data_IF_270573627630
#
_entry.id   IF_270573627630
#
_cell.length_a   1.000
_cell.length_b   1.000
_cell.length_c   1.000
_cell.angle_alpha   90.00
_cell.angle_beta   90.00
_cell.angle_gamma   90.00
#
_symmetry.space_group_name_H-M   'P 1'
#
loop_
_entity.id
_entity.type
_entity.pdbx_description
1 polymer ?
#
# COMPACT_ATOMS: atom_id res chain seq x y z
N UNK A 1 -5.53 18.87 35.87
CA UNK A 1 -4.19 19.29 35.60
C UNK A 1 -3.93 19.77 34.22
N UNK A 2 -3.18 21.31 33.59
CA UNK A 2 -3.16 21.58 32.76
C UNK A 2 -3.28 20.72 31.34
N UNK A 3 -3.39 20.93 30.28
CA UNK A 3 -3.68 19.97 29.06
C UNK A 3 -2.60 19.71 28.82
N UNK A 4 -1.70 20.39 28.44
CA UNK A 4 0.19 20.22 28.09
C UNK A 4 0.82 19.33 29.11
N UNK A 5 0.09 19.01 30.20
CA UNK A 5 0.64 17.93 31.46
C UNK A 5 0.58 16.39 31.17
N UNK A 6 -0.20 16.35 30.66
CA UNK A 6 -0.95 14.73 30.41
C UNK A 6 0.53 14.11 28.84
N UNK A 7 0.71 14.99 27.83
CA UNK A 7 1.62 14.17 27.12
C UNK A 7 3.24 13.78 28.33
N UNK A 8 3.30 14.67 28.68
CA UNK A 8 4.80 14.15 29.55
C UNK A 8 4.33 13.23 30.26
N UNK A 9 3.22 13.21 31.27
CA UNK A 9 2.80 12.31 31.85
C UNK A 9 2.87 11.15 31.63
N UNK A 10 2.18 10.75 30.10
CA UNK A 10 2.15 9.42 29.69
C UNK A 10 3.36 8.88 29.12
N UNK A 11 4.09 9.67 28.73
CA UNK A 11 5.74 9.56 28.16
C UNK A 11 6.83 9.57 29.50
N UNK A 12 6.20 9.86 30.35
CA UNK A 12 6.89 9.21 31.82
C UNK A 12 6.97 7.61 32.41
N UNK A 13 5.43 7.43 31.92
CA UNK A 13 4.98 5.54 31.97
C UNK A 13 5.01 4.67 31.19
N UNK A 14 5.16 5.39 29.87
CA UNK A 14 5.57 4.16 29.12
C UNK A 14 6.90 3.63 29.20
N UNK A 15 8.57 3.69 30.01
CA UNK A 15 9.47 2.76 30.35
C UNK A 15 8.65 1.22 31.12
N UNK A 16 7.95 1.49 32.23
CA UNK A 16 7.29 0.86 32.81
C UNK A 16 5.96 -0.14 32.36
N UNK A 17 6.04 0.10 31.12
CA UNK A 17 5.01 -0.34 30.41
C UNK A 17 5.11 -1.70 29.14
N UNK A 18 4.88 -2.44 28.84
CA UNK A 18 4.79 -3.77 27.61
C UNK A 18 3.93 -4.24 27.29
N UNK A 19 3.96 -4.66 26.27
CA UNK A 19 2.72 -5.49 25.15
C UNK A 19 1.30 -3.84 24.80
N UNK A 20 0.60 -4.69 25.23
CA UNK A 20 -0.75 -4.24 24.84
C UNK A 20 -0.99 -2.39 25.25
N UNK A 21 -0.34 -3.05 26.98
CA UNK A 21 -0.64 -1.50 27.53
C UNK A 21 0.61 -0.68 26.99
N UNK A 22 1.52 -0.50 26.67
CA UNK A 22 2.39 0.31 26.00
C UNK A 22 1.73 0.58 24.83
N UNK A 23 1.36 -0.07 23.97
CA UNK A 23 0.94 0.36 22.95
C UNK A 23 -0.38 1.10 22.96
N UNK A 24 -1.35 0.86 23.61
CA UNK A 24 -1.91 1.69 23.67
C UNK A 24 -2.08 3.34 24.30
N UNK A 25 -0.93 2.91 25.05
CA UNK A 25 -0.72 4.86 25.68
C UNK A 25 0.28 5.13 24.42
N UNK A 26 0.86 4.82 23.26
CA UNK A 26 2.13 5.24 22.22
C UNK A 26 0.54 5.69 21.39
N UNK A 27 -0.91 4.62 21.26
CA UNK A 27 -2.20 5.13 20.26
C UNK A 27 -2.45 6.89 20.53
N UNK A 28 -2.58 6.20 21.66
CA UNK A 28 -3.57 7.62 22.75
C UNK A 28 -2.51 8.88 22.36
N UNK A 29 -1.14 9.06 22.64
CA UNK A 29 -0.36 9.94 21.99
C UNK A 29 -0.31 10.61 20.99
N UNK A 30 -0.65 9.35 19.62
CA UNK A 30 -0.89 9.62 18.36
C UNK A 30 -2.22 10.26 18.12
N UNK A 31 -2.88 9.67 18.59
CA UNK A 31 -4.49 10.38 18.14
C UNK A 31 -4.72 11.92 18.98
N UNK A 32 -3.83 12.24 20.00
CA UNK A 32 -4.12 13.38 20.38
C UNK A 32 -3.35 14.60 19.67
N UNK A 33 -2.46 14.59 18.61
CA UNK A 33 -1.22 14.96 17.93
C UNK A 33 -0.97 16.14 18.30
N UNK A 34 -0.60 15.81 19.83
CA UNK A 34 0.25 17.40 20.31
C UNK A 34 1.88 16.76 20.30
N UNK A 35 2.55 18.08 19.69
CA UNK A 35 3.74 18.14 19.22
C UNK A 35 4.49 17.66 20.73
N UNK A 36 4.06 18.07 22.02
CA UNK A 36 4.96 18.01 22.70
C UNK A 36 4.97 16.95 23.28
N UNK A 37 4.61 15.52 22.78
CA UNK A 37 5.24 14.56 23.03
C UNK A 37 6.37 14.07 22.09
N UNK A 38 6.60 14.53 21.19
CA UNK A 38 7.83 14.45 20.25
C UNK A 38 9.13 14.38 21.32
N UNK A 39 9.70 15.51 21.74
CA UNK A 39 11.21 15.47 22.31
C UNK A 39 11.08 14.52 23.91
N UNK A 40 10.02 14.04 24.81
CA UNK A 40 10.08 12.65 25.59
C UNK A 40 9.77 11.18 24.47
N UNK A 41 9.36 11.49 23.98
CA UNK A 41 9.24 9.22 22.71
C UNK A 41 10.54 9.46 22.32
N UNK A 42 11.39 10.92 21.40
CA UNK A 42 12.23 10.88 20.84
C UNK A 42 13.54 10.18 22.00
N UNK A 43 13.34 10.84 22.96
CA UNK A 43 14.46 10.30 23.99
C UNK A 43 14.10 9.08 24.40
N UNK A 44 13.16 8.21 24.25
CA UNK A 44 12.52 7.12 24.98
C UNK A 44 13.17 6.05 23.41
N UNK A 45 13.18 6.51 22.59
CA UNK A 45 13.59 5.53 21.48
C UNK A 45 14.70 5.15 21.63
N UNK A 46 15.58 5.86 22.02
CA UNK A 46 17.02 5.84 21.91
C UNK A 46 17.71 4.52 22.76
N UNK A 47 16.73 4.33 23.72
CA UNK A 47 17.33 3.21 24.95
C UNK A 47 15.96 2.32 25.17
N UNK A 48 14.84 2.42 24.01
CA UNK A 48 13.70 1.36 24.31
C UNK A 48 14.36 0.59 23.52
N UNK A 49 13.52 -1.34 24.62
CA UNK A 49 14.13 -2.13 24.03
C UNK A 49 13.03 -2.97 22.55
N UNK A 50 13.93 -3.61 21.57
CA UNK A 50 13.52 -3.78 20.74
C UNK A 50 12.12 -4.47 20.10
N UNK A 51 11.46 -4.73 20.99
CA UNK A 51 10.06 -5.08 20.84
C UNK A 51 9.01 -3.97 21.31
N UNK A 52 9.46 -2.79 21.85
CA UNK A 52 8.35 -1.92 21.83
C UNK A 52 9.18 -0.13 20.67
N UNK A 53 9.93 -0.59 20.29
CA UNK A 53 10.46 0.45 19.19
C UNK A 53 9.49 0.57 17.81
N UNK A 54 8.81 -0.19 17.73
CA UNK A 54 7.58 0.07 16.33
C UNK A 54 6.80 0.84 16.81
N UNK A 55 6.41 0.91 17.87
CA UNK A 55 5.19 1.61 18.37
C UNK A 55 5.59 3.20 18.30
N UNK A 56 6.74 3.22 19.33
CA UNK A 56 7.49 4.59 19.54
C UNK A 56 7.76 5.17 18.25
N UNK A 57 8.92 4.17 17.27
CA UNK A 57 9.04 4.98 15.73
C UNK A 57 7.91 4.95 15.07
N UNK A 58 6.83 4.89 14.69
CA UNK A 58 5.13 4.93 14.22
C UNK A 58 4.84 6.32 14.50
N UNK A 59 4.67 6.37 15.91
CA UNK A 59 3.99 7.48 16.59
C UNK A 59 5.14 8.75 16.68
N UNK A 60 6.27 8.74 16.32
CA UNK A 60 7.19 9.88 15.73
C UNK A 60 7.25 10.08 14.55
N UNK A 61 6.65 9.28 13.69
CA UNK A 61 6.90 9.44 12.41
C UNK A 61 4.78 10.31 12.09
N UNK A 62 4.37 9.83 12.71
CA UNK A 62 2.52 10.29 12.98
C UNK A 62 2.68 11.41 13.46
N UNK A 63 3.43 11.91 14.26
CA UNK A 63 3.52 13.20 15.04
C UNK A 63 4.43 14.19 14.28
N UNK A 64 5.57 13.88 14.13
CA UNK A 64 6.24 14.87 12.99
C UNK A 64 6.51 14.93 11.41
N UNK A 65 5.83 13.73 11.00
CA UNK A 65 5.39 13.91 9.02
C UNK A 65 6.82 13.33 9.01
N UNK A 66 8.02 12.83 9.75
CA UNK A 66 9.10 12.08 9.55
C UNK A 66 9.35 11.29 9.26
N UNK A 67 8.93 10.46 7.89
CA UNK A 67 9.29 9.31 7.86
C UNK A 67 10.70 8.63 7.09
N UNK A 68 11.40 8.20 7.87
CA UNK A 68 12.82 8.23 7.30
C UNK A 68 12.75 7.00 7.02
N UNK A 69 13.56 6.09 5.76
CA UNK A 69 14.00 5.06 5.33
C UNK A 69 15.12 4.62 6.29
N UNK A 70 14.66 3.36 6.56
CA UNK A 70 14.86 1.99 7.55
C UNK A 70 15.58 0.84 6.89
N UNK A 71 16.58 0.08 7.12
CA UNK A 71 16.80 -0.92 6.62
C UNK A 71 15.78 -2.05 6.60
N UNK A 72 15.48 -2.82 5.19
CA UNK A 72 14.64 -3.85 5.28
C UNK A 72 14.99 -5.12 6.57
N UNK A 73 16.79 -5.17 6.62
CA UNK A 73 17.12 -6.38 7.22
C UNK A 73 16.37 -6.29 9.29
N UNK A 74 15.76 -6.94 9.26
CA UNK A 74 14.89 -6.73 10.50
C UNK A 74 16.14 -7.14 12.00
N UNK A 75 17.39 -7.12 11.63
CA UNK A 75 18.21 -7.52 12.55
C UNK A 75 19.30 -5.91 12.95
N UNK A 76 18.92 -5.41 11.82
CA UNK A 76 19.65 -4.27 11.63
C UNK A 76 18.85 -2.91 11.80
N UNK A 77 17.75 -2.71 12.18
CA UNK A 77 16.50 -2.11 12.19
C UNK A 77 16.18 -1.38 13.37
N UNK A 78 16.42 -2.12 14.62
CA UNK A 78 16.10 -1.37 16.18
C UNK A 78 17.54 -0.63 15.94
N UNK A 79 18.69 -0.52 15.70
CA UNK A 79 19.73 0.32 15.75
C UNK A 79 19.46 1.59 14.33
N UNK A 80 18.93 1.10 13.74
CA UNK A 80 18.89 2.20 12.63
C UNK A 80 17.63 3.41 12.79
N UNK A 81 16.77 2.56 13.79
CA UNK A 81 15.81 3.76 14.50
C UNK A 81 16.57 4.45 15.55
N UNK A 82 16.67 3.81 16.42
CA UNK A 82 17.51 4.54 17.10
C UNK A 82 18.05 5.52 17.14
N UNK A 83 19.26 5.19 15.72
CA UNK A 83 20.40 6.16 15.17
C UNK A 83 19.36 7.36 14.52
N UNK A 84 18.50 7.32 13.77
CA UNK A 84 18.09 8.23 13.05
C UNK A 84 17.37 9.00 14.06
N UNK A 85 16.26 8.66 15.06
CA UNK A 85 15.73 9.43 15.76
C UNK A 85 16.80 10.14 17.13
N UNK A 86 17.73 9.74 17.24
CA UNK A 86 18.87 11.02 17.59
C UNK A 86 19.42 11.40 16.90
N UNK A 87 19.53 11.81 15.83
CA UNK A 87 20.07 12.33 14.89
C UNK A 87 19.30 13.55 13.98
N UNK A 88 17.87 13.17 14.38
CA UNK A 88 16.72 13.61 13.77
C UNK A 88 17.20 15.57 13.89
N UNK A 89 16.68 16.34 13.11
CA UNK A 89 16.84 17.65 13.56
C UNK A 89 15.21 18.39 12.94
N UNK A 90 14.29 18.82 13.46
CA UNK A 90 13.00 19.56 13.63
C UNK A 90 13.75 20.72 12.78
N UNK A 91 14.43 21.32 12.74
CA UNK A 91 15.24 22.75 12.15
C UNK A 91 15.26 22.27 10.55
N UNK A 92 15.51 21.52 10.36
CA UNK A 92 15.79 20.38 9.09
C UNK A 92 14.79 20.01 7.89
N UNK A 93 14.44 21.11 6.77
CA UNK A 93 13.11 20.72 6.07
C UNK A 93 13.25 19.34 5.28
N UNK A 94 12.85 18.70 5.17
CA UNK A 94 12.51 17.12 4.47
C UNK A 94 12.74 17.75 3.03
N UNK A 95 13.53 16.89 2.15
CA UNK A 95 13.55 17.15 0.57
C UNK A 95 13.43 15.65 0.14
N UNK A 96 12.16 15.70 -0.26
CA UNK A 96 11.68 14.35 -1.16
C UNK A 96 12.53 14.41 -2.28
N UNK A 97 12.67 13.33 -2.57
CA UNK A 97 13.94 12.52 -3.89
C UNK A 97 14.12 11.10 -4.04
N UNK A 98 14.13 10.45 -4.96
CA UNK A 98 14.56 9.56 -5.34
C UNK A 98 16.14 9.09 -5.61
N UNK A 99 16.48 7.75 -4.72
CA UNK A 99 17.57 7.63 -4.57
C UNK A 99 18.06 5.92 -4.92
N UNK A 100 19.68 5.89 -4.84
CA UNK A 100 19.74 4.25 -5.53
C UNK A 100 18.94 3.06 -6.54
N UNK A 101 18.87 3.87 -7.46
CA UNK A 101 18.45 3.67 -8.90
C UNK A 101 18.69 2.54 -9.52
N UNK A 102 18.82 1.29 -9.29
CA UNK A 102 19.01 0.15 -9.93
C UNK A 102 17.79 -0.66 -10.99
N UNK A 103 18.43 -0.74 -12.43
CA UNK A 103 17.18 -1.21 -13.06
C UNK A 103 17.74 -2.83 -13.17
N UNK A 104 17.25 -3.32 -12.83
CA UNK A 104 17.04 -5.00 -13.18
C UNK A 104 16.76 -5.77 -14.57
N UNK A 105 16.40 -4.67 -15.23
CA UNK A 105 15.91 -5.51 -16.44
C UNK A 105 15.60 -3.99 -17.66
N UNK A 106 14.17 -4.42 -18.44
CA UNK A 106 13.57 -3.54 -19.66
C UNK A 106 12.27 -3.65 -18.31
N UNK A 107 12.29 -3.94 -17.99
CA UNK A 107 10.82 -3.64 -17.01
C UNK A 107 10.72 -3.94 -14.79
N UNK A 108 11.78 -3.84 -14.83
CA UNK A 108 12.08 -3.87 -13.57
C UNK A 108 13.34 -2.77 -13.13
N UNK A 109 12.92 -2.28 -12.01
CA UNK A 109 13.98 -1.40 -11.18
C UNK A 109 13.40 -1.08 -9.87
N UNK A 110 14.74 -0.90 -9.00
CA UNK A 110 14.88 -1.15 -7.53
C UNK A 110 15.16 0.57 -7.27
N UNK A 111 14.66 0.99 -6.44
CA UNK A 111 14.64 2.37 -6.09
C UNK A 111 14.55 2.50 -4.55
N UNK A 112 15.04 3.87 -3.94
CA UNK A 112 14.59 4.39 -2.63
C UNK A 112 13.95 6.00 -2.70
N UNK A 113 13.02 5.77 -2.00
CA UNK A 113 12.28 7.04 -1.87
C UNK A 113 12.93 7.94 -0.59
N UNK A 114 13.82 9.10 -0.41
CA UNK A 114 13.98 9.60 0.58
C UNK A 114 12.97 10.62 0.89
N UNK A 115 12.74 11.15 2.28
CA UNK A 115 11.74 12.41 2.65
C UNK A 115 10.45 12.70 1.64
N UNK A 116 9.92 11.09 1.30
CA UNK A 116 8.60 10.80 0.65
C UNK A 116 7.36 11.95 1.28
N UNK A 117 6.74 12.41 0.56
CA UNK A 117 5.70 13.41 0.91
C UNK A 117 4.21 12.63 1.62
N UNK A 118 4.44 11.02 0.90
CA UNK A 118 3.22 10.20 1.77
C UNK A 118 1.94 10.72 1.41
N UNK A 119 1.52 10.72 0.17
CA UNK A 119 0.47 11.47 -0.30
C UNK A 119 -0.38 10.44 -0.22
N UNK A 120 0.01 8.96 -0.53
CA UNK A 120 -0.33 7.78 -1.15
C UNK A 120 0.36 6.55 -0.07
N UNK A 121 -0.19 5.61 0.90
CA UNK A 121 0.50 5.18 1.79
C UNK A 121 -0.67 3.90 2.57
N UNK A 122 -0.28 2.92 3.31
CA UNK A 122 -0.79 2.17 4.01
C UNK A 122 -1.11 2.13 5.21
N UNK A 123 -1.28 2.76 6.18
CA UNK A 123 -1.60 3.13 7.73
C UNK A 123 -3.08 2.44 8.88
N UNK A 124 -2.58 2.47 9.86
CA UNK A 124 -3.27 2.34 10.79
C UNK A 124 -4.80 3.39 10.78
N UNK A 125 -5.72 2.07 10.97
CA UNK A 125 -6.86 3.29 11.37
C UNK A 125 -7.09 3.63 12.91
N UNK A 126 -7.66 4.81 13.21
CA UNK A 126 -7.89 4.77 14.75
C UNK A 126 -9.06 3.94 15.01
N UNK A 127 -8.39 3.56 16.41
CA UNK A 127 -8.63 2.21 17.04
C UNK A 127 -10.52 2.66 17.22
N UNK A 128 -11.15 1.88 17.11
CA UNK A 128 -13.04 2.23 17.44
C UNK A 128 -12.75 2.20 18.96
N UNK A 129 -14.81 2.85 19.30
CA UNK A 129 -14.55 2.87 20.98
C UNK A 129 -14.75 1.83 21.37
N UNK A 130 -13.93 1.38 22.75
CA UNK A 130 -13.85 0.45 23.59
C UNK A 130 -12.70 -1.05 22.85
N UNK A 131 -12.21 -0.50 22.14
CA UNK A 131 -11.40 -1.57 21.37
C UNK A 131 -10.36 -2.26 22.23
N UNK A 132 -10.30 -3.28 22.40
CA UNK A 132 -8.97 -4.17 23.06
C UNK A 132 -7.55 -3.57 22.19
N UNK A 133 -7.55 -3.84 21.21
CA UNK A 133 -6.70 -3.83 19.62
C UNK A 133 -5.90 -2.16 19.44
N UNK A 134 -5.38 -1.68 20.18
CA UNK A 134 -4.91 -0.35 19.85
C UNK A 134 -4.67 0.05 18.06
N UNK A 135 -3.73 -1.02 17.07
CA UNK A 135 -3.60 -0.98 16.15
C UNK A 135 -3.91 -2.08 15.85
N UNK A 136 -5.37 -2.40 14.73
CA UNK A 136 -5.89 -3.50 14.40
C UNK A 136 -5.84 -3.33 12.71
N UNK A 137 -7.47 -2.58 12.68
CA UNK A 137 -7.51 -2.32 11.24
C UNK A 137 -6.46 -0.97 10.40
N UNK A 138 -6.22 -1.69 8.68
CA UNK A 138 -5.43 -0.65 8.04
C UNK A 138 -6.73 -0.26 7.03
N UNK A 139 -6.14 1.11 6.74
CA UNK A 139 -6.76 1.76 5.22
C UNK A 139 -5.34 2.04 4.20
N UNK A 140 -5.91 2.39 3.18
CA UNK A 140 -5.37 2.71 2.32
C UNK A 140 -5.78 4.21 2.05
N UNK A 141 -4.64 5.34 2.62
CA UNK A 141 -5.05 6.82 2.26
C UNK A 141 -4.28 7.36 0.98
N UNK A 142 -5.25 8.36 0.69
CA UNK A 142 -4.83 9.07 -0.66
C UNK A 142 -4.98 10.75 0.19
N UNK A 143 -3.71 11.39 0.36
CA UNK A 143 -3.89 12.66 0.84
C UNK A 143 -4.66 12.75 2.38
N UNK A 144 -4.19 11.87 2.65
CA UNK A 144 -5.03 11.58 4.03
C UNK A 144 -6.11 11.30 4.64
N UNK A 145 -7.03 11.03 3.73
CA UNK A 145 -8.13 10.67 3.65
C UNK A 145 -8.15 8.92 3.43
N UNK A 146 -9.14 8.47 4.31
CA UNK A 146 -9.23 6.81 4.10
C UNK A 146 -9.97 6.57 2.91
N UNK A 147 -9.74 5.73 1.67
CA UNK A 147 -10.25 5.41 0.52
C UNK A 147 -10.31 3.77 0.89
N UNK A 148 -10.00 2.98 1.39
CA UNK A 148 -9.92 1.51 1.52
C UNK A 148 -9.69 0.76 2.32
N UNK A 149 -10.72 0.54 3.47
CA UNK A 149 -10.27 -0.59 4.16
C UNK A 149 -9.21 -2.46 3.64
N UNK A 150 -8.22 -2.30 3.98
CA UNK A 150 -6.90 -3.22 3.91
C UNK A 150 -7.39 -4.75 5.07
N UNK A 151 -8.30 -4.32 5.96
CA UNK A 151 -8.52 -5.63 6.35
C UNK A 151 -7.44 -4.88 7.63
N UNK A 152 -7.01 -6.47 8.56
CA UNK A 152 -6.44 -6.52 9.97
C UNK A 152 -4.86 -6.77 9.54
N UNK A 153 -4.23 -6.44 10.57
CA UNK A 153 -2.43 -7.12 11.17
C UNK A 153 -2.95 -8.51 10.86
N UNK A 154 -3.57 -9.26 11.18
CA UNK A 154 -4.00 -10.56 11.49
C UNK A 154 -3.34 -11.78 10.64
N UNK A 155 -2.81 -12.12 10.17
CA UNK A 155 -1.99 -13.15 9.12
C UNK A 155 -2.54 -14.04 8.97
N UNK A 156 -3.82 -14.10 9.52
CA UNK A 156 -5.28 -15.58 10.08
C UNK A 156 -6.36 -15.00 9.33
N UNK A 157 -6.24 -13.58 9.24
CA UNK A 157 -7.75 -12.89 8.88
C UNK A 157 -8.03 -12.73 7.58
N UNK A 158 -8.79 -12.67 6.66
CA UNK A 158 -9.01 -12.58 4.82
C UNK A 158 -8.48 -10.77 4.83
N UNK A 159 -7.86 -10.94 3.80
CA UNK A 159 -7.52 -9.33 3.29
C UNK A 159 -9.48 -8.93 2.84
N UNK A 160 -9.33 -7.78 3.48
CA UNK A 160 -10.54 -6.96 2.99
C UNK A 160 -10.15 -6.05 2.35
N UNK A 161 -11.22 -5.48 1.21
CA UNK A 161 -10.57 -4.38 0.37
C UNK A 161 -12.12 -3.69 0.18
N UNK A 162 -12.86 -3.00 1.15
CA UNK A 162 -13.73 -2.49 1.02
C UNK A 162 -13.50 -0.79 1.39
N UNK A 163 -14.46 -0.37 -0.14
CA UNK A 163 -14.30 1.44 0.14
C UNK A 163 -15.16 1.69 1.17
N UNK A 164 -14.09 2.79 1.61
CA UNK A 164 -14.84 3.57 2.43
C UNK A 164 -15.49 4.89 2.23
N UNK A 165 -15.07 5.62 1.14
CA UNK A 165 -15.93 6.48 0.59
C UNK A 165 -14.54 7.54 -0.63
N UNK A 166 -15.20 8.67 -1.29
CA UNK A 166 -14.31 9.25 -2.44
C UNK A 166 -13.76 10.19 -1.87
N UNK A 167 -13.04 10.19 -2.06
CA UNK A 167 -12.09 11.19 -1.81
C UNK A 167 -13.01 12.63 -2.21
N UNK A 168 -13.38 13.78 -1.65
CA UNK A 168 -14.66 14.85 -1.56
C UNK A 168 -13.67 15.92 -3.20
N UNK A 169 -12.27 15.46 -3.66
CA UNK A 169 -11.98 15.78 -4.60
C UNK A 169 -11.44 13.98 -5.45
N UNK A 170 -11.67 13.89 -6.47
CA UNK A 170 -11.40 13.11 -7.18
C UNK A 170 -9.88 13.61 -7.84
N UNK A 171 -8.62 12.41 -7.03
CA UNK A 171 -7.53 12.96 -6.78
C UNK A 171 -6.80 13.20 -8.07
N UNK A 172 -7.30 13.90 -9.08
CA UNK A 172 -6.83 14.91 -10.43
C UNK A 172 -5.61 15.42 -10.72
N UNK A 173 -4.27 14.99 -10.07
CA UNK A 173 -3.45 15.62 -10.23
C UNK A 173 -1.82 14.97 -10.22
N UNK A 174 -1.83 14.44 -11.65
CA UNK A 174 -0.86 13.82 -12.19
C UNK A 174 -0.49 14.87 -13.04
N UNK A 175 0.59 15.80 -13.19
CA UNK A 175 0.48 16.85 -13.90
C UNK A 175 0.57 16.07 -15.59
N UNK A 176 0.13 16.75 -16.68
CA UNK A 176 0.46 16.73 -18.03
C UNK A 176 1.68 15.97 -18.56
N UNK A 177 2.91 16.12 -18.17
CA UNK A 177 4.10 15.60 -18.27
C UNK A 177 4.22 14.47 -18.27
N UNK A 178 3.96 13.50 -16.87
CA UNK A 178 4.07 12.25 -16.73
C UNK A 178 3.23 11.50 -17.46
N UNK A 179 1.68 12.34 -17.98
CA UNK A 179 0.70 11.25 -18.52
C UNK A 179 1.66 11.48 -20.04
N UNK A 180 2.34 12.66 -20.59
CA UNK A 180 2.55 12.67 -22.07
C UNK A 180 3.84 11.42 -22.20
N UNK A 181 4.72 11.16 -20.99
CA UNK A 181 5.81 10.78 -20.96
C UNK A 181 5.39 8.74 -20.91
N UNK A 182 4.40 8.89 -19.80
CA UNK A 182 3.63 7.26 -19.91
C UNK A 182 2.62 6.99 -21.11
N UNK A 183 2.58 7.75 -22.06
CA UNK A 183 1.58 7.48 -23.58
C UNK A 183 2.02 6.53 -23.96
N UNK A 184 3.20 5.60 -24.52
CA UNK A 184 3.17 4.69 -24.67
C UNK A 184 4.96 4.25 -24.42
N UNK A 185 5.26 3.43 -23.04
CA UNK A 185 6.33 2.97 -22.15
C UNK A 185 7.11 1.51 -23.05
N UNK A 186 7.36 1.29 -23.23
CA UNK A 186 7.83 -0.04 -23.87
C UNK A 186 8.74 -0.76 -22.98
N UNK A 187 9.55 0.26 -22.50
CA UNK A 187 10.91 -0.21 -21.49
C UNK A 187 10.85 0.28 -20.36
N UNK A 188 11.10 0.37 -19.59
CA UNK A 188 11.87 0.66 -18.45
C UNK A 188 13.02 1.27 -17.97
N UNK A 189 13.11 2.20 -18.34
CA UNK A 189 14.92 3.03 -18.43
C UNK A 189 15.00 4.18 -17.06
N UNK A 190 16.45 5.10 -17.29
CA UNK A 190 16.51 5.66 -16.74
C UNK A 190 15.67 6.88 -17.18
N UNK A 191 15.13 7.34 -18.31
CA UNK A 191 14.38 8.11 -18.58
C UNK A 191 13.19 8.50 -18.29
N UNK A 192 12.65 7.11 -18.46
CA UNK A 192 11.14 7.26 -17.37
C UNK A 192 10.66 7.00 -16.10
N UNK A 193 12.07 6.36 -15.26
CA UNK A 193 12.65 6.92 -14.24
C UNK A 193 12.43 8.29 -13.45
N UNK A 194 13.14 8.90 -14.08
CA UNK A 194 13.14 10.81 -13.89
C UNK A 194 12.46 11.13 -14.41
N UNK A 195 11.07 10.67 -15.14
CA UNK A 195 9.56 11.31 -15.64
C UNK A 195 8.91 11.16 -14.56
N UNK A 196 8.92 9.60 -14.08
CA UNK A 196 8.06 9.49 -12.69
C UNK A 196 8.56 9.79 -11.24
N UNK A 197 10.00 10.68 -11.15
CA UNK A 197 10.53 10.75 -9.87
C UNK A 197 9.30 11.73 -9.14
N UNK A 198 9.08 13.09 -9.88
CA UNK A 198 7.73 13.46 -9.28
C UNK A 198 6.62 13.19 -8.78
N UNK A 199 6.56 12.00 -8.81
CA UNK A 199 5.31 11.15 -8.75
C UNK A 199 5.60 10.28 -7.02
N UNK A 200 6.98 9.98 -7.64
CA UNK A 200 7.46 8.54 -6.52
C UNK A 200 7.78 9.67 -5.39
N UNK A 201 8.19 10.78 -5.27
CA UNK A 201 8.47 11.76 -4.26
C UNK A 201 7.64 12.19 -3.93
N UNK A 202 6.18 11.97 -4.18
CA UNK A 202 5.23 11.84 -3.63
C UNK A 202 4.60 11.29 -2.77
N UNK A 203 4.96 9.65 -2.56
CA UNK A 203 5.04 8.64 -2.17
C UNK A 203 5.54 8.17 -0.44
N UNK A 204 5.13 7.78 -0.11
CA UNK A 204 5.79 7.68 1.26
C UNK A 204 7.19 7.30 1.11
N UNK A 205 8.06 7.36 2.00
CA UNK A 205 9.61 7.32 1.98
C UNK A 205 9.85 5.65 2.56
N UNK A 206 10.58 5.17 1.44
CA UNK A 206 10.91 3.70 1.75
C UNK A 206 11.43 2.81 0.29
N UNK A 207 11.54 1.39 -0.12
CA UNK A 207 12.26 0.97 -0.40
C UNK A 207 11.26 0.90 -1.60
N UNK A 208 11.69 0.69 -2.50
CA UNK A 208 10.58 0.08 -4.33
C UNK A 208 10.98 -0.35 -5.02
N UNK A 209 9.95 -1.20 -5.65
CA UNK A 209 10.29 -2.34 -6.80
C UNK A 209 9.40 -1.69 -7.49
N UNK A 210 10.03 -0.90 -8.48
CA UNK A 210 9.29 -0.61 -9.78
C UNK A 210 9.01 -1.99 -10.91
N UNK A 211 7.65 -2.11 -11.23
CA UNK A 211 7.68 -2.88 -12.68
C UNK A 211 6.97 -1.97 -13.54
N UNK A 212 6.84 -2.57 -14.59
CA UNK A 212 6.16 -2.46 -15.93
C UNK A 212 5.87 -3.52 -16.44
N UNK A 213 4.43 -3.78 -16.40
CA UNK A 213 4.08 -5.06 -17.03
C UNK A 213 2.76 -4.84 -17.68
N UNK A 214 2.64 -6.09 -18.42
CA UNK A 214 1.23 -6.24 -18.93
C UNK A 214 0.21 -6.91 -18.54
N UNK A 215 -1.19 -6.68 -18.08
CA UNK A 215 -1.78 -7.53 -16.80
C UNK A 215 -2.79 -7.77 -17.96
N UNK A 216 -3.77 -9.04 -18.23
CA UNK A 216 -4.95 -9.13 -18.77
C UNK A 216 -6.01 -9.22 -17.95
N UNK A 217 -6.09 -8.49 -17.84
CA UNK A 217 -7.10 -7.26 -16.96
C UNK A 217 -8.83 -7.58 -17.36
N UNK A 218 -9.56 -7.89 -16.87
CA UNK A 218 -11.42 -7.66 -16.78
C UNK A 218 -11.79 -6.64 -15.78
N UNK A 219 -12.97 -6.53 -15.91
CA UNK A 219 -13.55 -4.70 -15.40
C UNK A 219 -14.67 -5.96 -14.88
N UNK A 220 -14.94 -5.70 -13.68
CA UNK A 220 -15.63 -6.56 -12.65
C UNK A 220 -16.97 -5.46 -12.42
N UNK A 221 -18.07 -5.86 -12.63
CA UNK A 221 -19.50 -5.16 -12.11
C UNK A 221 -20.09 -5.97 -11.17
N UNK A 222 -19.58 -7.09 -11.37
CA UNK A 222 -20.88 -7.98 -10.52
C UNK A 222 -19.88 -8.51 -9.36
N UNK A 223 -20.23 -8.67 -7.99
CA UNK A 223 -19.74 -9.19 -6.91
C UNK A 223 -19.12 -10.71 -7.05
N UNK A 224 -19.70 -11.43 -7.57
CA UNK A 224 -19.77 -13.08 -8.43
C UNK A 224 -18.75 -13.34 -9.09
N UNK A 225 -18.19 -12.35 -9.86
CA UNK A 225 -17.11 -12.57 -10.44
C UNK A 225 -15.65 -11.92 -9.89
N UNK A 226 -15.75 -11.16 -9.04
CA UNK A 226 -14.73 -10.86 -8.00
C UNK A 226 -13.61 -11.65 -7.51
N UNK A 227 -12.48 -11.80 -7.49
CA UNK A 227 -11.59 -12.28 -6.59
C UNK A 227 -11.71 -12.55 -5.33
N UNK A 228 -12.49 -11.04 -4.66
CA UNK A 228 -12.93 -11.57 -3.44
C UNK A 228 -13.72 -12.76 -2.92
N UNK A 229 -14.34 -12.85 -4.11
CA UNK A 229 -15.59 -14.05 -3.84
C UNK A 229 -15.23 -15.03 -4.17
N UNK A 230 -14.70 -15.42 -5.22
CA UNK A 230 -14.29 -16.69 -5.79
C UNK A 230 -13.14 -17.31 -5.68
N UNK A 231 -12.55 -16.81 -4.46
CA UNK A 231 -11.34 -17.15 -4.22
C UNK A 231 -11.49 -18.31 -3.22
N UNK A 232 -12.98 -18.26 -2.66
CA UNK A 232 -13.68 -19.32 -1.51
C UNK A 232 -13.69 -20.90 -2.35
N UNK A 233 -13.91 -20.49 -3.77
CA UNK A 233 -14.12 -21.98 -4.16
C UNK A 233 -12.80 -22.10 -4.63
N UNK A 234 -12.11 -22.06 -4.52
CA UNK A 234 -10.73 -22.58 -4.98
C UNK A 234 -9.57 -23.12 -3.58
N UNK A 235 -10.53 -22.74 -1.95
CA UNK A 235 -10.15 -23.76 -0.67
C UNK A 235 -10.67 -25.37 -0.87
N UNK A 236 -9.20 -26.34 -1.42
CA UNK A 236 -9.60 -27.11 -0.78
C UNK A 236 -9.76 -27.63 0.73
N UNK A 237 -11.11 -28.42 0.40
CA UNK A 237 -11.37 -29.03 2.08
C UNK A 237 -12.26 -28.27 2.76
N UNK A 238 -12.92 -27.08 2.58
CA UNK A 238 -13.92 -26.48 2.96
C UNK A 238 -15.16 -27.31 2.59
N UNK A 239 -15.03 -27.85 3.47
CA UNK A 239 -16.34 -29.23 3.46
C UNK A 239 -17.87 -28.26 4.66
N UNK A 240 -18.60 -27.34 3.79
CA UNK A 240 -19.76 -26.64 3.88
C UNK A 240 -20.12 -26.64 5.14
N UNK A 241 -19.31 -26.43 6.33
CA UNK A 241 -19.68 -26.20 7.61
C UNK A 241 -20.49 -25.03 8.18
N UNK A 242 -21.81 -24.84 7.14
CA UNK A 242 -22.93 -24.66 7.38
C UNK A 242 -23.01 -22.87 7.77
N UNK A 243 -22.09 -22.11 7.71
CA UNK A 243 -22.01 -20.30 8.31
C UNK A 243 -22.32 -19.58 7.50
N UNK A 244 -23.80 -19.53 6.64
CA UNK A 244 -24.17 -18.56 6.21
C UNK A 244 -23.54 -17.27 6.72
N UNK A 245 -22.81 -16.45 7.29
CA UNK A 245 -22.11 -15.76 7.35
C UNK A 245 -20.88 -15.03 6.45
N UNK A 246 -21.59 -14.28 5.37
CA UNK A 246 -21.33 -13.41 4.42
C UNK A 246 -21.38 -13.29 3.30
N UNK A 247 -22.59 -13.22 2.80
CA UNK A 247 -23.35 -12.92 1.12
C UNK A 247 -22.79 -11.02 1.47
N UNK A 248 -21.81 -11.20 0.87
CA UNK A 248 -21.39 -9.32 0.32
C UNK A 248 -20.48 -8.98 1.53
N UNK A 249 -19.75 -9.15 2.23
CA UNK A 249 -18.58 -8.82 3.14
C UNK A 249 -17.31 -8.57 2.46
N UNK A 250 -17.04 -9.16 1.01
CA UNK A 250 -15.91 -9.32 0.44
C UNK A 250 -15.90 -8.36 -0.55
N UNK A 251 -17.22 -7.51 -1.35
CA UNK A 251 -16.68 -7.26 -2.44
C UNK A 251 -16.07 -6.02 -1.97
N UNK A 252 -15.33 -4.94 -2.96
CA UNK A 252 -14.90 -4.26 -2.84
C UNK A 252 -15.79 -2.76 -2.39
N UNK A 253 -17.36 -3.19 -2.54
CA UNK A 253 -18.06 -2.05 -2.38
C UNK A 253 -18.26 -1.29 -3.78
N UNK A 254 -17.16 -1.33 -5.13
CA UNK A 254 -16.80 -0.66 -6.21
C UNK A 254 -16.59 -1.75 -7.12
N UNK A 255 -16.96 -1.23 -8.31
CA UNK A 255 -16.31 -1.38 -9.76
C UNK A 255 -14.80 -1.80 -9.64
N UNK A 256 -14.44 -2.79 -10.49
CA UNK A 256 -12.70 -2.78 -10.40
C UNK A 256 -11.92 -3.46 -11.65
N UNK A 257 -10.89 -3.69 -11.83
CA UNK A 257 -10.07 -4.51 -12.35
C UNK A 257 -10.14 -5.37 -11.67
N UNK A 258 -9.41 -6.62 -12.65
CA UNK A 258 -8.63 -7.78 -11.80
C UNK A 258 -7.85 -8.53 -12.98
N UNK A 259 -6.90 -9.33 -12.58
CA UNK A 259 -6.91 -10.16 -13.71
C UNK A 259 -7.33 -11.56 -13.88
N UNK A 260 -7.56 -12.06 -14.88
CA UNK A 260 -8.67 -13.16 -15.48
C UNK A 260 -8.18 -14.17 -14.74
N UNK A 261 -7.26 -14.25 -14.49
CA UNK A 261 -6.80 -15.94 -14.38
C UNK A 261 -5.75 -15.34 -13.08
N UNK A 262 -5.67 -16.27 -11.59
CA UNK A 262 -4.49 -16.19 -10.75
C UNK A 262 -3.37 -16.08 -11.21
N UNK A 263 -2.30 -15.19 -10.45
CA UNK A 263 -0.83 -15.05 -11.10
C UNK A 263 0.16 -16.48 -10.46
N UNK A 264 0.33 -17.52 -11.25
CA UNK A 264 1.04 -18.96 -10.96
C UNK A 264 2.43 -18.51 -9.90
N UNK A 265 2.58 -18.96 -8.74
CA UNK A 265 3.54 -19.21 -8.22
C UNK A 265 3.44 -20.51 -6.86
N UNK A 266 3.62 -20.39 -5.60
CA UNK A 266 3.83 -21.73 -4.44
C UNK A 266 2.62 -21.38 -4.33
N UNK A 267 1.91 -20.43 -3.89
CA UNK A 267 0.45 -20.24 -3.84
C UNK A 267 -0.46 -19.43 -5.07
N UNK A 268 -1.78 -19.66 -5.16
CA UNK A 268 -2.83 -18.44 -6.00
C UNK A 268 -2.50 -17.42 -5.44
N UNK A 269 -2.26 -16.48 -6.27
CA UNK A 269 -1.80 -15.00 -6.40
C UNK A 269 -3.28 -14.24 -6.94
N UNK A 270 -3.88 -13.63 -6.36
CA UNK A 270 -5.21 -12.88 -6.41
C UNK A 270 -4.83 -11.24 -6.84
N UNK A 271 -5.16 -11.12 -8.28
CA UNK A 271 -4.79 -9.50 -8.09
C UNK A 271 -6.11 -9.06 -8.59
N UNK A 272 -6.44 -7.74 -8.31
CA UNK A 272 -6.94 -6.53 -8.04
C UNK A 272 -6.43 -5.32 -8.14
N UNK A 273 -7.14 -4.57 -9.21
CA UNK A 273 -7.05 -3.48 -9.26
C UNK A 273 -8.22 -2.41 -8.75
N UNK A 274 -7.86 -1.79 -7.29
CA UNK A 274 -8.70 -0.95 -7.21
C UNK A 274 -9.06 0.82 -7.41
N UNK A 275 -9.52 0.83 -7.90
CA UNK A 275 -10.04 2.47 -8.60
C UNK A 275 -9.36 3.29 -7.72
N UNK A 276 -8.94 4.81 -7.34
CA UNK A 276 -9.07 6.07 -6.90
C UNK A 276 -10.23 7.04 -7.16
N UNK A 277 -10.96 6.28 -7.76
CA UNK A 277 -12.11 7.46 -8.49
C UNK A 277 -13.16 6.02 -9.01
N UNK A 278 -14.58 6.54 -8.87
CA UNK A 278 -15.24 5.51 -9.47
C UNK A 278 -15.26 5.19 -10.78
N UNK A 279 -15.51 4.05 -11.33
CA UNK A 279 -15.01 3.58 -12.79
C UNK A 279 -16.69 3.78 -13.52
N UNK A 280 -17.62 3.53 -13.16
CA UNK A 280 -18.90 4.16 -13.75
C UNK A 280 -19.17 5.47 -14.05
N UNK A 281 -18.24 6.24 -13.60
CA UNK A 281 -18.35 7.53 -13.76
C UNK A 281 -17.65 8.06 -15.24
N UNK A 282 -16.81 7.13 -15.84
CA UNK A 282 -15.79 7.57 -16.98
C UNK A 282 -16.47 7.98 -17.94
N UNK A 283 -15.91 8.84 -18.42
CA UNK A 283 -16.56 9.39 -19.78
C UNK A 283 -16.17 8.32 -20.89
N UNK A 284 -17.28 7.96 -21.56
CA UNK A 284 -17.35 6.86 -22.55
C UNK A 284 -16.62 7.48 -23.61
N UNK A 285 -16.40 8.87 -24.07
CA UNK A 285 -15.40 9.37 -25.50
C UNK A 285 -14.23 8.91 -25.00
N UNK A 286 -13.12 9.40 -23.83
CA UNK A 286 -12.35 9.30 -23.87
C UNK A 286 -11.57 7.43 -23.64
N UNK A 287 -12.71 6.79 -23.34
CA UNK A 287 -12.78 5.52 -23.23
C UNK A 287 -12.75 4.73 -24.60
N UNK A 288 -13.26 4.94 -25.63
CA UNK A 288 -13.38 4.74 -26.75
C UNK A 288 -12.31 5.06 -27.41
N UNK A 289 -11.66 6.33 -27.34
CA UNK A 289 -10.68 7.17 -28.20
C UNK A 289 -9.49 6.28 -27.62
N UNK A 290 -9.26 5.99 -26.40
CA UNK A 290 -7.88 5.11 -25.88
C UNK A 290 -8.02 3.44 -26.47
N UNK A 291 -9.43 2.92 -26.62
CA UNK A 291 -9.24 1.75 -27.23
C UNK A 291 -9.40 1.60 -28.46
N UNK A 292 -9.50 2.45 -28.95
CA UNK A 292 -8.82 2.59 -30.62
C UNK A 292 -7.66 2.84 -31.00
N UNK A 293 -7.07 3.60 -29.88
CA UNK A 293 -5.66 4.19 -30.24
C UNK A 293 -4.77 2.36 -29.90
N UNK A 294 -5.60 2.06 -28.60
CA UNK A 294 -4.66 0.44 -28.27
C UNK A 294 -5.02 -0.61 -29.30
N UNK A 295 -6.19 -0.71 -30.25
CA UNK A 295 -6.31 -1.65 -31.09
C UNK A 295 -5.27 -1.21 -32.39
N UNK A 296 -5.31 0.26 -32.56
CA UNK A 296 -4.01 0.52 -33.57
C UNK A 296 -2.82 0.34 -32.86
N UNK A 297 -2.34 -0.45 -31.98
CA UNK A 297 -0.84 -0.72 -31.54
C UNK A 297 -0.64 0.69 -30.81
N UNK A 298 -0.74 1.35 -29.84
CA UNK A 298 -0.44 1.89 -29.09
C UNK A 298 -0.43 1.18 -27.56
N UNK A 299 0.53 1.43 -26.83
CA UNK A 299 0.64 0.80 -25.23
C UNK A 299 0.27 2.23 -23.97
N UNK A 300 -0.79 2.96 -24.17
CA UNK A 300 -0.77 4.06 -23.21
C UNK A 300 -0.35 3.23 -21.75
N UNK A 301 0.39 4.23 -21.17
CA UNK A 301 0.80 2.88 -19.96
C UNK A 301 0.07 3.86 -18.62
N UNK A 302 -0.76 2.93 -17.44
CA UNK A 302 -1.30 3.40 -16.40
C UNK A 302 -0.39 3.63 -14.94
N UNK A 303 -1.03 3.82 -14.20
CA UNK A 303 0.16 3.80 -12.82
C UNK A 303 -0.46 3.35 -11.84
N UNK A 304 0.04 2.44 -10.65
CA UNK A 304 -0.63 1.80 -9.99
C UNK A 304 0.43 1.90 -8.87
N UNK A 305 -0.27 1.89 -7.61
CA UNK A 305 0.55 2.08 -6.49
C UNK A 305 0.02 0.37 -5.91
N UNK A 306 0.66 -0.48 -5.73
CA UNK A 306 0.82 -2.06 -5.28
C UNK A 306 1.55 -2.34 -4.30
N UNK A 307 0.90 -3.78 -3.57
CA UNK A 307 1.50 -4.35 -2.51
C UNK A 307 1.09 -5.52 -2.61
N UNK A 308 1.87 -6.63 -1.75
CA UNK A 308 1.42 -7.95 -1.86
C UNK A 308 0.72 -8.05 -0.13
N UNK A 309 -0.51 -9.05 -0.30
CA UNK A 309 -1.01 -9.56 1.02
C UNK A 309 -0.69 -11.03 1.68
N UNK A 310 0.23 -11.53 1.85
CA UNK A 310 -0.13 -12.99 2.18
C UNK A 310 -0.42 -13.05 3.17
N UNK A 311 -1.10 -14.10 3.31
CA UNK A 311 -2.42 -14.57 4.38
C UNK A 311 -2.02 -16.20 4.58
N UNK A 312 -2.53 -16.41 5.64
CA UNK A 312 -2.41 -17.73 5.89
C UNK A 312 -3.83 -18.05 6.96
N UNK A 313 -4.65 -17.98 6.18
CA UNK A 313 -6.42 -17.57 6.09
C UNK A 313 -7.30 -18.75 7.20
N UNK A 314 -7.52 -18.40 9.17
CA UNK A 314 -8.02 -19.48 9.59
C UNK A 314 -7.13 -20.55 9.71
N UNK A 315 -6.08 -19.91 9.65
CA UNK A 315 -4.66 -21.30 9.78
C UNK A 315 -5.02 -22.13 9.14
N UNK A 316 -5.63 -22.19 7.82
CA UNK A 316 -5.87 -23.43 6.92
C UNK A 316 -5.64 -23.38 5.69
N UNK A 317 -5.78 -22.12 5.23
CA UNK A 317 -5.75 -21.64 3.55
C UNK A 317 -4.68 -20.70 3.26
N UNK A 318 -3.67 -20.85 2.68
CA UNK A 318 -2.36 -20.10 2.16
C UNK A 318 -3.36 -19.52 1.07
N UNK A 319 -3.37 -17.88 1.07
CA UNK A 319 -3.96 -16.92 0.17
C UNK A 319 -2.96 -15.85 -0.19
N UNK A 320 -3.04 -15.33 -1.17
CA UNK A 320 -2.07 -14.06 -1.39
C UNK A 320 -3.02 -13.10 -2.81
N UNK A 321 -2.87 -12.10 -2.00
CA UNK A 321 -3.19 -10.84 -2.95
C UNK A 321 -2.12 -10.00 -3.34
N UNK A 322 -2.01 -9.43 -4.82
CA UNK A 322 -1.48 -8.51 -5.41
C UNK A 322 -2.57 -7.54 -5.55
N UNK A 323 -2.46 -6.54 -4.60
CA UNK A 323 -3.50 -5.24 -4.23
C UNK A 323 -2.76 -4.32 -5.00
N UNK A 324 -3.60 -3.60 -6.09
CA UNK A 324 -2.98 -2.29 -6.66
C UNK A 324 -4.21 -1.06 -6.42
N UNK A 325 -4.21 0.01 -6.26
CA UNK A 325 -4.77 1.11 -6.40
C UNK A 325 -4.50 2.35 -7.61
N UNK A 326 -5.40 2.24 -8.55
CA UNK A 326 -5.22 3.47 -9.72
C UNK A 326 -4.60 4.58 -9.30
N UNK A 327 -3.31 4.96 -9.90
CA UNK A 327 -3.18 6.56 -9.68
C UNK A 327 -3.51 6.95 -10.40
N UNK A 328 -3.32 6.67 -12.01
CA UNK A 328 -3.66 7.21 -13.03
C UNK A 328 -4.06 6.19 -14.09
N UNK A 329 -5.00 6.56 -15.08
CA UNK A 329 -5.29 5.65 -16.50
C UNK A 329 -6.51 4.90 -16.35
N UNK A 330 -6.95 5.05 -14.93
CA UNK A 330 -8.60 4.60 -15.09
C UNK A 330 -9.67 4.16 -16.56
N UNK A 331 -9.24 5.53 -17.25
CA UNK A 331 -10.25 5.65 -19.03
C UNK A 331 -8.96 4.31 -19.57
N UNK A 332 -8.07 4.45 -19.68
CA UNK A 332 -6.72 3.84 -20.39
C UNK A 332 -6.80 2.23 -19.70
N UNK A 333 -6.91 1.92 -18.45
CA UNK A 333 -7.23 0.66 -17.73
C UNK A 333 -8.96 -0.14 -18.79
N UNK A 334 -9.81 0.66 -18.44
CA UNK A 334 -11.19 -0.08 -19.08
C UNK A 334 -10.84 0.35 -20.61
N UNK A 335 -10.21 0.81 -21.02
CA UNK A 335 -10.13 0.48 -22.51
C UNK A 335 -9.31 -0.40 -22.99
N UNK A 336 -8.44 -0.86 -22.14
CA UNK A 336 -7.33 -2.36 -22.63
C UNK A 336 -8.55 -3.19 -22.12
N UNK A 337 -9.45 -3.46 -21.03
CA UNK A 337 -10.43 -4.59 -20.92
C UNK A 337 -11.20 -4.20 -22.08
N UNK A 338 -11.80 -3.21 -22.42
CA UNK A 338 -13.11 -3.30 -23.49
C UNK A 338 -12.36 -4.25 -24.97
N UNK A 339 -10.91 -3.65 -25.22
CA UNK A 339 -10.14 -4.09 -26.34
C UNK A 339 -9.81 -5.65 -26.39
N UNK A 340 -9.40 -6.16 -24.74
CA UNK A 340 -9.06 -7.81 -24.54
C UNK A 340 -7.43 -7.63 -24.85
N UNK A 341 -7.28 -6.55 -24.80
CA UNK A 341 -5.24 -6.51 -24.57
C UNK A 341 -4.95 -6.07 -23.44
N UNK A 342 -4.06 -6.90 -22.95
CA UNK A 342 -3.10 -6.88 -21.76
C UNK A 342 -2.70 -5.16 -21.66
N UNK A 343 -2.95 -5.29 -19.69
CA UNK A 343 -2.65 -3.71 -19.93
C UNK A 343 -2.08 -3.21 -19.69
N UNK A 344 -0.91 -2.10 -20.04
CA UNK A 344 0.47 -1.72 -19.59
C UNK A 344 0.25 -0.85 -18.38
N UNK A 345 0.93 -1.28 -17.33
CA UNK A 345 0.71 -0.63 -16.03
C UNK A 345 2.08 -0.58 -15.41
N UNK A 346 2.67 0.53 -14.80
CA UNK A 346 3.67 0.66 -14.18
C UNK A 346 3.45 1.07 -12.85
N UNK A 347 3.78 -0.46 -12.03
CA UNK A 347 3.33 -0.94 -10.83
C UNK A 347 4.61 0.17 -9.38
N UNK A 348 4.07 0.50 -8.80
CA UNK A 348 5.08 1.42 -8.03
C UNK A 348 4.95 0.35 -6.43
N UNK A 349 5.75 -0.21 -6.13
CA UNK A 349 5.80 -0.94 -5.04
C UNK A 349 6.48 -0.79 -3.79
N UNK A 350 6.19 -0.37 -2.72
CA UNK A 350 6.62 0.06 -1.33
C UNK A 350 6.91 -1.16 -1.07
N UNK A 351 8.45 -1.58 -0.93
CA UNK A 351 8.30 -2.92 0.36
C UNK A 351 7.73 -3.75 1.40
N UNK A 352 7.93 -2.08 2.19
CA UNK A 352 7.16 -2.53 3.38
C UNK A 352 5.90 -2.11 3.86
N UNK A 353 5.00 -1.92 2.62
CA UNK A 353 3.81 -2.29 2.65
C UNK A 353 3.24 -3.25 2.34
N UNK A 354 4.06 -4.71 1.78
CA UNK A 354 3.70 -5.73 1.61
C UNK A 354 3.68 -6.45 2.80
N UNK A 355 2.98 -7.29 3.09
CA UNK A 355 2.71 -8.53 4.69
C UNK A 355 3.25 -9.93 3.61
N UNK A 356 3.77 -10.27 4.21
CA UNK A 356 4.49 -11.66 4.41
C UNK A 356 5.43 -12.34 5.10
N UNK A 357 6.02 -13.17 5.59
CA UNK A 357 6.87 -13.54 6.55
C UNK A 357 7.91 -12.98 6.52
N UNK A 358 8.32 -12.31 7.75
CA UNK A 358 9.49 -11.38 7.66
C UNK A 358 11.11 -11.72 7.10
N UNK A 359 11.06 -12.99 7.55
CA UNK A 359 12.34 -13.04 6.47
C UNK A 359 12.88 -13.44 5.25
N UNK A 360 11.68 -12.71 4.64
CA UNK A 360 11.80 -12.76 2.73
C UNK A 360 10.85 -11.46 2.38
N UNK A 361 10.75 -10.04 2.63
CA UNK A 361 10.10 -9.32 2.49
C UNK A 361 10.37 -9.09 0.89
N UNK A 362 11.19 -9.16 0.10
CA UNK A 362 11.66 -8.72 -1.24
C UNK A 362 11.31 -10.05 -2.14
N UNK A 363 11.20 -11.04 -1.29
CA UNK A 363 11.28 -12.50 -1.82
C UNK A 363 9.85 -12.77 -3.05
N UNK A 364 8.78 -12.33 -2.39
CA UNK A 364 7.31 -12.65 -2.67
C UNK A 364 6.92 -11.56 -3.59
N UNK A 365 7.55 -10.37 -3.24
CA UNK A 365 7.18 -9.69 -4.51
C UNK A 365 8.03 -10.39 -5.76
N UNK A 366 9.03 -10.17 -6.15
CA UNK A 366 10.10 -11.15 -6.70
C UNK A 366 9.22 -12.08 -7.67
N UNK A 367 8.63 -13.35 -6.96
CA UNK A 367 7.95 -14.57 -6.78
C UNK A 367 6.19 -13.68 -7.72
N UNK A 368 5.82 -13.29 -7.38
CA UNK A 368 4.44 -12.31 -8.09
C UNK A 368 5.09 -12.13 -9.44
N UNK A 369 5.66 -11.41 -9.62
CA UNK A 369 6.40 -10.19 -10.65
C UNK A 369 7.16 -11.48 -11.45
N UNK A 370 7.56 -12.19 -11.23
CA UNK A 370 8.18 -13.60 -11.91
C UNK A 370 7.03 -14.29 -12.58
N UNK A 371 5.73 -14.51 -11.88
CA UNK A 371 4.87 -15.29 -12.06
C UNK A 371 4.08 -14.31 -13.06
N UNK A 372 3.92 -12.86 -13.22
CA UNK A 372 3.32 -11.99 -14.02
C UNK A 372 3.71 -11.47 -15.72
N UNK A 373 5.02 -12.59 -15.38
CA UNK A 373 5.68 -12.42 -16.89
C UNK A 373 5.38 -13.65 -17.51
N UNK A 374 5.31 -14.90 -16.94
CA UNK A 374 5.14 -16.23 -17.19
C UNK A 374 3.90 -16.11 -18.34
N UNK A 375 3.10 -15.17 -17.30
CA UNK A 375 1.23 -15.29 -18.04
C UNK A 375 1.45 -14.41 -19.06
#
# INVERSE_FOLDING_TARGET
MPEHDLAAFVADRLPRLSGLAHDALVVALELRADPAAVPPLRERVVDAPADLLFGLHHALVRLTGHDPVLPLDRDAWPDAVRRVWAAWDPGVAARPRVEDVELLGGDRARLVVLDGRGVIGIDYDPPPPASSWPRWSKSVLVAGERLYGVGSDCGTCETSLQLIGWPPRPAAALSQRVRDRLADVGTLDGAVLDAVAPLLTGLRSGHYLVVLADLDLQHVTDPAESWCSRRYDLRTGDTDDGDEDGEGLDWPGTEHLQLRTVVPGAGPTYAVLLPSQALDGHDGRTVAAHAEAITAGRRPTAVVSAWVEDRYVRCEHAERFLVGVILDGHHKLVAYARAGVAARVLMLCRVEDSWGPPAARTAFLDEVFTGLREH
#
